data_IF_298396751859
#
_entry.id   IF_298396751859
#
_cell.length_a   1.000
_cell.length_b   1.000
_cell.length_c   1.000
_cell.angle_alpha   90.00
_cell.angle_beta   90.00
_cell.angle_gamma   90.00
#
_symmetry.space_group_name_H-M   'P 1'
#
loop_
_entity.id
_entity.type
_entity.pdbx_description
1 polymer ?
#
# COMPACT_ATOMS: atom_id res chain seq x y z
N UNK A 1 -6.35 -12.95 0.37
CA UNK A 1 -7.12 -12.26 1.62
C UNK A 1 -8.72 -12.63 0.64
N UNK A 2 -9.40 -13.84 0.82
CA UNK A 2 -10.78 -13.33 -0.60
C UNK A 2 -11.26 -12.56 0.56
N UNK A 3 -12.07 -11.81 -0.36
CA UNK A 3 -13.13 -10.77 0.21
C UNK A 3 -12.69 -9.96 0.42
N UNK A 4 -11.51 -9.53 0.81
CA UNK A 4 -11.40 -8.46 1.56
C UNK A 4 -10.59 -7.27 0.60
N UNK A 5 -9.45 -7.93 -0.49
CA UNK A 5 -8.91 -7.21 -1.38
C UNK A 5 -8.95 -7.66 -3.00
N UNK A 6 -9.37 -6.61 -3.76
CA UNK A 6 -9.56 -7.20 -5.14
C UNK A 6 -9.00 -8.24 -5.82
N UNK A 7 -9.32 -8.86 -7.07
CA UNK A 7 -8.46 -10.43 -7.25
C UNK A 7 -7.36 -9.38 -8.26
N UNK A 8 -7.53 -8.18 -8.73
CA UNK A 8 -6.15 -7.66 -9.75
C UNK A 8 -4.77 -6.92 -8.54
N UNK A 9 -5.05 -7.18 -7.40
CA UNK A 9 -4.29 -6.77 -6.78
C UNK A 9 -3.44 -8.11 -6.20
N UNK A 10 -2.15 -8.02 -6.91
CA UNK A 10 -1.37 -9.55 -6.68
C UNK A 10 0.33 -8.74 -5.40
N UNK A 11 0.30 -7.79 -5.56
CA UNK A 11 1.74 -7.68 -4.42
C UNK A 11 0.88 -7.90 -2.80
N UNK A 12 2.21 -8.56 -1.88
CA UNK A 12 1.90 -9.24 -0.95
C UNK A 12 0.32 -9.98 -0.62
N UNK A 13 -0.18 -10.73 -1.51
CA UNK A 13 -1.16 -11.06 -1.15
C UNK A 13 -1.08 -13.15 -1.57
N UNK A 14 -1.36 -13.74 -0.62
CA UNK A 14 -0.77 -15.18 -0.44
C UNK A 14 -1.19 -15.81 -1.82
N UNK A 15 -0.67 -16.98 -2.67
CA UNK A 15 -0.93 -17.45 -3.92
C UNK A 15 -0.67 -16.57 -4.90
N UNK A 16 -0.70 -15.29 -4.97
CA UNK A 16 -0.15 -13.89 -6.19
C UNK A 16 1.31 -13.99 -6.02
N UNK A 17 2.44 -14.18 -7.54
CA UNK A 17 3.70 -13.97 -8.06
C UNK A 17 3.32 -12.57 -8.48
N UNK A 18 5.14 -11.95 -8.11
CA UNK A 18 5.31 -10.51 -8.66
C UNK A 18 5.22 -10.92 -10.45
N UNK A 19 5.33 -11.99 -11.32
CA UNK A 19 5.32 -12.49 -12.22
C UNK A 19 4.14 -12.65 -13.08
N UNK A 20 3.08 -12.53 -12.44
CA UNK A 20 1.77 -12.60 -12.66
C UNK A 20 1.04 -11.15 -12.96
N UNK A 21 1.39 -9.97 -12.54
CA UNK A 21 1.19 -8.58 -13.01
C UNK A 21 2.00 -8.66 -13.97
N UNK A 22 2.68 -8.88 -14.64
CA UNK A 22 4.05 -8.74 -15.57
C UNK A 22 3.04 -8.79 -16.99
N UNK A 23 2.97 -10.36 -16.73
CA UNK A 23 2.54 -11.12 -17.78
C UNK A 23 1.08 -10.55 -18.14
N UNK A 24 0.07 -10.04 -17.08
CA UNK A 24 -0.84 -9.20 -17.90
C UNK A 24 -0.76 -8.26 -18.16
N UNK A 25 0.22 -7.48 -17.89
CA UNK A 25 0.99 -6.10 -18.83
C UNK A 25 1.14 -6.57 -20.31
N UNK A 26 2.03 -7.05 -20.37
CA UNK A 26 2.63 -8.07 -21.59
C UNK A 26 1.43 -8.43 -22.44
N UNK A 27 0.65 -9.09 -22.07
CA UNK A 27 -0.37 -10.06 -22.88
C UNK A 27 -1.87 -8.39 -22.83
N UNK A 28 -1.91 -7.37 -22.52
CA UNK A 28 -2.45 -6.46 -22.49
C UNK A 28 -1.94 -5.50 -23.66
N UNK A 29 -0.53 -5.56 -23.14
CA UNK A 29 0.05 -4.74 -24.55
C UNK A 29 0.19 -5.59 -26.17
N UNK A 30 0.30 -6.80 -25.91
CA UNK A 30 0.14 -7.55 -27.16
C UNK A 30 -1.01 -7.22 -27.86
N UNK A 31 -2.87 -7.82 -27.13
CA UNK A 31 -3.82 -7.90 -27.28
C UNK A 31 -4.29 -6.26 -27.99
N UNK A 32 -3.75 -5.31 -27.38
CA UNK A 32 -3.84 -3.88 -28.12
C UNK A 32 -3.27 -3.81 -29.67
N UNK A 33 -2.16 -4.55 -29.79
CA UNK A 33 -1.44 -4.17 -31.18
C UNK A 33 -2.02 -4.94 -31.90
N UNK A 34 -2.46 -6.23 -31.61
CA UNK A 34 -3.11 -7.44 -32.57
C UNK A 34 -4.10 -6.90 -33.18
N UNK A 35 -5.04 -6.41 -32.10
CA UNK A 35 -6.35 -5.76 -32.43
C UNK A 35 -6.57 -4.16 -33.25
N UNK A 36 -5.05 -3.29 -33.38
CA UNK A 36 -5.35 -1.82 -33.88
C UNK A 36 -6.51 -1.06 -33.19
N UNK A 37 -6.07 -0.99 -31.86
CA UNK A 37 -6.97 -0.28 -30.99
C UNK A 37 -5.99 0.83 -31.15
N UNK A 38 -6.71 2.03 -30.70
CA UNK A 38 -6.60 3.55 -29.66
C UNK A 38 -6.16 2.88 -28.46
N UNK A 39 -5.23 3.43 -27.25
CA UNK A 39 -5.60 3.07 -26.16
C UNK A 39 -3.87 3.50 -25.57
N UNK A 40 -4.23 4.22 -24.28
CA UNK A 40 -3.05 4.99 -23.86
C UNK A 40 -2.49 3.59 -22.32
N UNK A 41 -1.68 3.39 -21.77
CA UNK A 41 -1.14 2.54 -21.05
C UNK A 41 -0.71 3.70 -19.67
N UNK A 42 -1.37 3.55 -18.94
CA UNK A 42 -0.71 4.91 -17.77
C UNK A 42 -0.33 4.21 -16.63
N UNK A 43 0.84 4.60 -16.36
CA UNK A 43 1.70 3.53 -15.17
C UNK A 43 2.04 4.81 -13.91
N UNK A 44 1.10 4.48 -13.42
CA UNK A 44 1.13 5.07 -11.72
C UNK A 44 2.08 4.15 -11.10
N UNK A 45 2.69 4.96 -10.19
CA UNK A 45 3.87 5.28 -8.78
C UNK A 45 3.72 5.60 -7.71
N UNK A 46 3.76 5.32 -6.94
CA UNK A 46 3.82 5.98 -4.91
C UNK A 46 5.44 6.41 -5.17
N UNK A 47 5.40 7.89 -4.79
CA UNK A 47 6.40 8.52 -4.14
C UNK A 47 6.49 8.51 -2.78
N UNK A 48 7.78 7.78 -2.30
CA UNK A 48 8.22 7.42 -0.91
C UNK A 48 6.10 6.74 -0.06
N UNK A 49 5.83 5.56 -0.91
CA UNK A 49 4.95 4.90 -1.08
C UNK A 49 4.26 4.63 0.55
N UNK A 50 5.84 4.03 1.68
CA UNK A 50 5.27 3.26 3.05
C UNK A 50 5.36 4.88 3.52
N UNK A 51 6.19 6.00 3.43
CA UNK A 51 6.82 7.14 4.93
C UNK A 51 5.55 8.37 4.36
N UNK A 52 4.91 8.13 3.01
CA UNK A 52 3.75 8.60 2.95
C UNK A 52 2.28 8.31 3.73
N UNK A 53 2.23 7.15 3.97
CA UNK A 53 1.06 6.86 3.98
C UNK A 53 0.46 7.45 5.59
N UNK A 54 -0.52 8.48 5.39
CA UNK A 54 -1.75 8.97 6.85
C UNK A 54 -2.34 8.28 7.63
N UNK A 55 -2.02 8.09 8.76
CA UNK A 55 -2.89 7.00 9.55
C UNK A 55 -3.91 7.17 10.14
N UNK A 56 -4.66 8.40 9.85
CA UNK A 56 -5.99 8.45 9.73
C UNK A 56 -6.49 7.61 8.50
N UNK A 57 -6.16 7.92 6.93
CA UNK A 57 -6.65 6.70 6.02
C UNK A 57 -6.39 5.72 6.60
N UNK A 58 -5.39 4.69 7.03
CA UNK A 58 -4.98 3.38 7.40
C UNK A 58 -6.17 3.67 8.51
N UNK A 59 -6.81 4.15 8.99
CA UNK A 59 -7.64 3.59 10.47
C UNK A 59 -9.31 3.27 9.55
N UNK A 60 -9.65 4.75 8.74
CA UNK A 60 -10.53 5.09 7.75
C UNK A 60 -10.75 3.58 6.62
N UNK A 61 -9.51 3.60 6.04
CA UNK A 61 -10.29 2.06 5.40
C UNK A 61 -10.11 0.93 5.99
N UNK A 62 -9.64 0.68 7.10
CA UNK A 62 -10.06 -0.50 8.38
C UNK A 62 -11.92 -0.59 8.33
N UNK A 63 -11.70 0.79 8.83
CA UNK A 63 -13.36 1.45 9.49
C UNK A 63 -13.77 0.92 8.14
N UNK A 64 -13.93 1.45 6.66
CA UNK A 64 -15.02 1.14 5.75
C UNK A 64 -15.15 -0.66 5.48
N UNK A 65 -13.65 -1.19 5.60
CA UNK A 65 -13.84 -2.65 5.30
C UNK A 65 -14.67 -3.61 6.42
N UNK A 66 -14.66 -2.87 7.93
CA UNK A 66 -15.55 -3.73 8.62
C UNK A 66 -14.87 -3.79 10.01
N UNK A 67 -13.58 -3.53 10.18
CA UNK A 67 -12.60 -3.81 11.35
C UNK A 67 -13.34 -3.06 12.06
N UNK A 68 -13.64 -3.91 13.68
CA UNK A 68 -13.78 -3.69 14.91
C UNK A 68 -12.69 -2.35 15.74
N UNK A 69 -13.64 -1.88 15.98
CA UNK A 69 -12.74 -0.25 17.52
C UNK A 69 -11.84 -0.94 17.83
N UNK A 70 -11.85 -1.97 18.42
CA UNK A 70 -10.50 -2.70 19.29
C UNK A 70 -9.66 -2.69 17.97
N UNK A 71 -9.56 -3.93 16.94
CA UNK A 71 -8.21 -3.82 16.41
C UNK A 71 -8.08 -2.51 15.48
N UNK A 72 -8.71 -1.86 14.85
CA UNK A 72 -8.13 -0.43 15.05
C UNK A 72 -7.40 0.03 15.89
N UNK A 73 -7.67 0.39 16.88
CA UNK A 73 -6.99 1.18 18.21
C UNK A 73 -5.75 0.48 18.49
N UNK A 74 -5.54 -1.01 18.30
CA UNK A 74 -4.10 -1.79 18.48
C UNK A 74 -3.41 -1.41 17.20
N UNK A 75 -3.61 -1.47 16.03
CA UNK A 75 -3.28 -1.26 15.09
C UNK A 75 -2.31 0.45 15.17
N UNK A 76 -3.28 1.62 15.40
CA UNK A 76 -3.15 2.61 15.81
C UNK A 76 -1.70 3.03 16.62
N UNK A 77 -2.10 2.43 17.87
CA UNK A 77 -1.28 1.84 18.82
C UNK A 77 0.15 1.60 18.47
N UNK A 78 0.44 0.69 17.19
CA UNK A 78 1.89 0.22 16.68
C UNK A 78 2.09 1.15 15.62
N UNK A 79 1.49 1.89 14.90
CA UNK A 79 1.72 2.42 13.25
C UNK A 79 2.21 4.56 14.37
N UNK A 80 1.40 4.92 15.40
CA UNK A 80 1.60 6.42 15.93
C UNK A 80 2.45 6.77 16.69
N UNK A 81 2.94 5.86 17.87
CA UNK A 81 4.27 5.37 18.50
C UNK A 81 5.54 5.69 18.32
N UNK A 82 5.84 5.74 16.91
CA UNK A 82 7.37 5.78 16.28
C UNK A 82 7.68 6.82 16.84
N UNK A 83 8.85 7.09 16.74
CA UNK A 83 9.91 8.24 16.96
C UNK A 83 11.01 7.57 15.73
N UNK A 84 11.40 8.85 14.97
CA UNK A 84 12.63 8.91 13.93
C UNK A 84 13.88 9.86 14.56
N UNK A 85 15.00 9.35 14.31
CA UNK A 85 15.87 10.55 14.52
C UNK A 85 16.88 10.16 13.33
N UNK A 86 17.54 11.61 12.40
CA UNK A 86 17.83 11.39 11.06
C UNK A 86 19.33 11.33 11.73
N UNK A 87 20.35 10.58 10.88
CA UNK A 87 21.95 10.64 11.22
C UNK A 87 22.87 11.56 10.24
N UNK A 88 22.93 12.34 11.26
CA UNK A 88 23.87 13.53 10.59
C UNK A 88 25.67 13.51 10.79
N UNK A 89 25.73 13.37 9.98
CA UNK A 89 27.45 12.56 9.75
C UNK A 89 27.79 11.62 10.72
N UNK A 90 27.12 10.99 10.40
CA UNK A 90 27.22 9.60 11.62
C UNK A 90 26.44 9.34 13.02
N UNK A 91 26.16 10.81 13.07
CA UNK A 91 25.86 11.02 14.39
C UNK A 91 24.04 10.95 14.55
N UNK A 92 22.82 10.49 15.87
CA UNK A 92 21.50 11.02 15.30
C UNK A 92 21.49 12.05 15.87
N UNK A 93 20.58 12.95 15.47
CA UNK A 93 19.92 14.32 15.58
C UNK A 93 19.02 13.58 16.77
N UNK A 94 18.59 14.58 17.24
CA UNK A 94 17.12 14.80 18.50
C UNK A 94 15.92 13.30 17.82
N UNK A 95 15.23 12.71 18.67
CA UNK A 95 13.87 12.06 18.12
C UNK A 95 12.86 12.84 18.21
N UNK A 96 11.78 12.99 16.63
CA UNK A 96 11.28 13.10 16.50
C UNK A 96 10.24 12.71 16.35
N UNK A 97 8.52 13.10 16.86
CA UNK A 97 7.64 12.10 17.11
C UNK A 97 7.55 11.78 15.16
N UNK A 98 6.79 10.83 14.53
CA UNK A 98 6.49 10.78 13.03
C UNK A 98 4.95 10.84 13.27
N UNK A 99 4.13 11.77 12.56
CA UNK A 99 3.16 12.07 11.91
C UNK A 99 2.29 11.04 10.75
N UNK A 100 2.91 10.49 10.15
CA UNK A 100 2.86 9.72 8.73
C UNK A 100 3.78 8.32 8.88
N UNK A 101 2.76 7.35 7.95
CA UNK A 101 4.67 6.59 7.46
C UNK A 101 4.31 5.25 8.18
N UNK A 102 4.17 4.11 7.00
CA UNK A 102 4.40 2.72 7.69
C UNK A 102 5.48 2.17 7.66
N UNK A 103 6.35 1.60 8.61
CA UNK A 103 7.60 0.99 9.12
C UNK A 103 8.17 0.32 8.19
N UNK A 104 9.18 0.53 7.29
CA UNK A 104 9.42 -1.35 6.40
C UNK A 104 10.37 -1.75 7.53
N UNK A 105 10.23 -3.38 6.84
CA UNK A 105 10.93 -3.93 7.54
C UNK A 105 9.81 -4.45 8.83
N UNK A 106 8.38 -3.88 9.11
CA UNK A 106 7.18 -3.97 10.07
C UNK A 106 6.74 -5.17 9.47
N UNK A 107 6.22 -6.36 9.90
CA UNK A 107 5.25 -7.71 9.26
C UNK A 107 4.08 -7.09 9.52
N UNK A 108 3.83 -6.13 9.92
CA UNK A 108 2.09 -5.17 9.67
C UNK A 108 2.33 -4.29 8.43
N UNK A 109 3.09 -3.99 8.30
CA UNK A 109 3.52 -2.01 7.07
C UNK A 109 2.36 -3.26 6.10
N UNK A 110 3.04 -3.93 5.21
CA UNK A 110 2.87 -4.58 3.85
C UNK A 110 1.19 -5.03 4.30
N UNK A 111 0.60 -5.28 4.75
CA UNK A 111 -0.56 -5.89 5.04
C UNK A 111 -1.21 -4.63 5.16
N UNK A 112 -1.45 -3.38 6.12
CA UNK A 112 -1.67 -2.09 6.22
C UNK A 112 -1.54 -1.40 4.82
N UNK A 113 -0.63 -1.33 3.98
CA UNK A 113 -0.17 -0.54 2.70
C UNK A 113 -0.98 -1.43 1.70
N UNK A 114 -1.75 -2.74 1.80
CA UNK A 114 -2.35 -3.67 0.48
C UNK A 114 -3.88 -3.13 0.84
N UNK A 115 -4.32 -3.21 1.84
CA UNK A 115 -5.56 -2.40 2.48
C UNK A 115 -5.93 -0.80 2.14
N UNK A 116 -4.58 -0.04 1.67
CA UNK A 116 -4.54 1.44 1.35
C UNK A 116 -4.89 1.57 0.03
N UNK A 117 -3.85 0.62 -0.85
CA UNK A 117 -3.99 0.32 -1.70
C UNK A 117 -5.25 0.07 -2.87
N UNK A 118 -5.82 -0.81 -1.95
CA UNK A 118 -6.96 -1.49 -2.43
C UNK A 118 -8.34 -0.65 -2.46
N UNK A 119 -8.31 0.25 -0.97
CA UNK A 119 -9.14 1.59 -1.02
C UNK A 119 -9.50 2.46 -2.08
N UNK A 120 -8.03 2.99 -2.63
CA UNK A 120 -7.53 3.35 -3.62
C UNK A 120 -7.86 3.14 -4.75
N UNK A 121 -7.95 1.92 -5.06
CA UNK A 121 -8.07 1.02 -6.31
C UNK A 121 -9.57 1.50 -6.48
N UNK A 122 -10.05 0.98 -5.60
CA UNK A 122 -12.09 0.96 -5.64
C UNK A 122 -12.42 2.44 -5.96
N UNK A 123 -11.69 3.65 -5.49
CA UNK A 123 -11.79 5.04 -6.01
C UNK A 123 -11.61 5.60 -7.22
N UNK A 124 -10.94 4.95 -7.62
CA UNK A 124 -10.56 5.11 -9.04
C UNK A 124 -10.85 4.30 -9.79
N UNK A 125 -11.32 3.25 -10.14
CA UNK A 125 -12.14 1.98 -10.84
C UNK A 125 -13.43 1.85 -10.75
#
# INVERSE_FOLDING_TARGET
MPGLVGETQSAFVKGQKIHDGALIACKTVKWIKRTKKEAVIIKLDFQKAYDRVKWSFVDLAMQKMGFGRRWRGWVMECVSTCSMSALINGSPSEPFKMERGLRQGDPLSPFLFVLVVDVLQRMFG
#
